data_IF_691483815189
#
_entry.id   IF_691483815189
#
_cell.length_a   1.000
_cell.length_b   1.000
_cell.length_c   1.000
_cell.angle_alpha   90.00
_cell.angle_beta   90.00
_cell.angle_gamma   90.00
#
_symmetry.space_group_name_H-M   'P 1'
#
loop_
_entity.id
_entity.type
_entity.pdbx_description
1 polymer ?
#
# COMPACT_ATOMS: atom_id res chain seq x y z
N UNK A 1 -15.19 17.27 1.32
CA UNK A 1 -15.22 17.18 -0.09
C UNK A 1 -13.99 17.49 -0.67
N UNK A 2 -13.51 16.41 -2.00
CA UNK A 2 -12.54 16.31 -2.65
C UNK A 2 -12.88 17.68 -3.73
N UNK A 3 -12.16 17.88 -4.14
CA UNK A 3 -11.85 19.04 -5.00
C UNK A 3 -11.61 18.36 -6.34
N UNK A 4 -12.50 19.01 -7.56
CA UNK A 4 -12.28 18.43 -8.85
C UNK A 4 -12.08 19.33 -9.46
N UNK A 5 -9.75 19.69 -9.29
CA UNK A 5 -9.49 20.31 -10.26
C UNK A 5 -9.13 20.33 -11.51
N UNK A 6 -9.93 19.40 -11.90
CA UNK A 6 -10.28 19.77 -13.74
C UNK A 6 -11.24 20.57 -13.76
N UNK A 7 -12.11 20.49 -12.99
CA UNK A 7 -13.59 21.99 -12.95
C UNK A 7 -12.79 23.23 -12.37
N UNK A 8 -11.94 23.33 -12.27
CA UNK A 8 -11.13 24.98 -11.81
C UNK A 8 -10.95 25.55 -12.73
N UNK A 9 -10.98 26.92 -12.72
CA UNK A 9 -11.00 27.60 -13.92
C UNK A 9 -9.73 27.48 -14.47
N UNK A 10 -9.13 27.26 -15.69
CA UNK A 10 -8.09 27.26 -16.17
C UNK A 10 -6.97 28.76 -16.06
N UNK A 11 -7.59 29.83 -16.09
CA UNK A 11 -6.99 31.26 -15.94
C UNK A 11 -6.39 30.78 -13.98
N UNK A 12 -7.19 30.15 -13.08
CA UNK A 12 -6.01 30.14 -11.95
C UNK A 12 -5.68 28.73 -11.73
N UNK A 13 -5.37 28.22 -12.84
CA UNK A 13 -3.82 27.06 -13.04
C UNK A 13 -2.90 28.05 -13.36
N UNK A 14 -3.05 28.90 -14.85
CA UNK A 14 -2.61 29.53 -15.44
C UNK A 14 -1.41 30.81 -14.42
N UNK A 15 -2.24 31.08 -13.74
CA UNK A 15 -1.95 32.32 -12.80
C UNK A 15 -0.90 31.48 -11.77
N UNK A 16 -1.43 30.16 -11.09
CA UNK A 16 -0.96 29.45 -10.04
C UNK A 16 0.36 29.27 -10.70
N UNK A 17 0.58 28.63 -11.73
CA UNK A 17 2.13 28.12 -12.63
C UNK A 17 2.85 28.99 -12.81
N UNK A 18 2.24 30.56 -13.06
CA UNK A 18 2.76 31.56 -13.07
C UNK A 18 3.68 32.26 -12.06
N UNK A 19 2.78 32.40 -10.78
CA UNK A 19 3.16 32.49 -9.54
C UNK A 19 4.20 31.95 -9.08
N UNK A 20 4.31 30.21 -8.43
CA UNK A 20 4.87 29.77 -8.15
C UNK A 20 6.16 28.73 -8.38
N UNK A 21 5.65 29.18 -9.74
CA UNK A 21 6.44 27.44 -10.83
C UNK A 21 5.32 26.60 -11.06
N UNK A 22 5.34 25.78 -12.08
CA UNK A 22 4.90 24.90 -12.59
C UNK A 22 4.59 23.71 -11.74
N UNK A 23 5.70 23.21 -11.67
CA UNK A 23 6.41 21.99 -10.36
C UNK A 23 5.66 22.46 -9.44
N UNK A 24 5.69 23.65 -8.73
CA UNK A 24 5.72 23.69 -7.11
C UNK A 24 3.64 24.26 -7.29
N UNK A 25 3.14 24.34 -7.98
CA UNK A 25 1.95 24.73 -8.24
C UNK A 25 1.10 22.97 -8.29
N UNK A 26 1.41 22.41 -8.85
CA UNK A 26 1.12 20.78 -9.29
C UNK A 26 1.35 20.15 -7.94
N UNK A 27 2.37 20.24 -7.27
CA UNK A 27 2.59 19.76 -6.23
C UNK A 27 1.46 19.91 -4.86
N UNK A 28 1.60 21.62 -4.33
CA UNK A 28 0.56 21.86 -3.87
C UNK A 28 -1.10 21.19 -3.87
N UNK A 29 -1.35 21.50 -4.99
CA UNK A 29 -2.69 20.64 -5.45
C UNK A 29 -2.70 19.61 -5.38
N UNK A 30 -1.95 18.36 -5.76
CA UNK A 30 -1.73 16.81 -5.47
C UNK A 30 -1.60 16.82 -3.38
N UNK A 31 -0.56 17.50 -2.96
CA UNK A 31 -0.62 17.62 -1.45
C UNK A 31 -2.19 18.04 -1.05
N UNK A 32 -2.75 19.29 -1.83
CA UNK A 32 -4.67 19.63 -0.96
C UNK A 32 -5.35 18.13 -1.65
N UNK A 33 -5.25 17.31 -2.40
CA UNK A 33 -6.08 16.50 -2.69
C UNK A 33 -5.94 15.52 -2.15
N UNK A 34 -5.22 15.03 -1.25
CA UNK A 34 -4.38 14.20 -0.26
C UNK A 34 -4.83 14.37 0.76
N UNK A 35 -4.81 15.16 1.68
CA UNK A 35 -5.31 16.16 2.25
C UNK A 35 -7.14 16.13 2.36
N UNK A 36 -7.46 16.40 1.47
CA UNK A 36 -9.03 16.50 1.60
C UNK A 36 -9.55 14.80 1.72
N UNK A 37 -8.58 13.68 0.68
CA UNK A 37 -9.48 12.19 0.19
C UNK A 37 -9.19 11.71 1.96
N UNK A 38 -7.51 11.83 2.40
CA UNK A 38 -7.60 11.16 3.50
C UNK A 38 -8.69 11.88 5.11
N UNK A 39 -9.15 12.87 4.93
CA UNK A 39 -10.12 13.40 6.11
C UNK A 39 -11.69 13.56 5.40
N UNK A 40 -12.18 13.37 4.28
CA UNK A 40 -12.73 12.88 3.44
C UNK A 40 -13.86 11.54 3.57
N UNK A 41 -15.08 11.15 3.66
CA UNK A 41 -15.85 9.87 3.16
C UNK A 41 -15.72 9.51 1.82
N UNK A 42 -14.84 9.80 0.63
CA UNK A 42 -14.23 9.73 -0.58
C UNK A 42 -13.78 8.28 -0.50
N UNK A 43 -14.47 7.83 -1.46
CA UNK A 43 -13.69 6.16 -1.79
C UNK A 43 -13.42 6.14 -3.68
N UNK A 44 -12.36 5.99 -4.41
CA UNK A 44 -12.04 5.91 -5.64
C UNK A 44 -13.43 4.94 -6.55
N UNK A 45 -13.83 5.12 -7.36
CA UNK A 45 -14.68 4.35 -7.87
C UNK A 45 -13.92 2.94 -8.21
N UNK A 46 -12.83 3.26 -8.99
CA UNK A 46 -12.02 2.11 -10.00
C UNK A 46 -11.54 1.70 -8.54
N UNK A 47 -11.88 0.09 -8.64
CA UNK A 47 -10.83 -0.69 -8.01
C UNK A 47 -12.02 -2.34 -7.39
N UNK A 48 -11.68 -3.14 -6.75
CA UNK A 48 -12.47 -4.22 -6.73
C UNK A 48 -13.22 -4.05 -5.57
N UNK A 49 -15.11 -3.07 -5.76
CA UNK A 49 -15.76 -2.77 -4.61
C UNK A 49 -15.96 -3.77 -3.97
N UNK A 50 -16.37 -4.82 -4.87
CA UNK A 50 -16.66 -6.49 -4.15
C UNK A 50 -15.92 -7.10 -2.56
N UNK A 51 -14.36 -6.71 -3.32
CA UNK A 51 -14.01 -7.02 -2.00
C UNK A 51 -13.92 -6.23 -0.95
N UNK A 52 -14.28 -4.89 -1.55
CA UNK A 52 -14.48 -3.83 -0.18
C UNK A 52 -15.88 -3.97 0.56
N UNK A 53 -16.73 -4.18 0.03
CA UNK A 53 -18.12 -4.48 0.43
C UNK A 53 -18.08 -5.89 2.01
N UNK A 54 -16.60 -6.63 1.03
CA UNK A 54 -16.90 -7.71 1.71
C UNK A 54 -15.87 -7.36 3.57
N UNK A 55 -15.04 -6.76 3.30
CA UNK A 55 -14.64 -6.17 4.50
C UNK A 55 -15.40 -5.27 5.56
N UNK A 56 -16.70 -4.85 4.76
CA UNK A 56 -17.70 -4.21 5.72
C UNK A 56 -17.63 -2.91 5.21
N UNK A 57 -17.18 -2.40 4.44
CA UNK A 57 -17.47 -0.99 3.43
C UNK A 57 -19.05 -0.84 2.97
N UNK A 58 -19.57 0.42 3.25
CA UNK A 58 -21.13 0.72 2.72
C UNK A 58 -20.84 1.88 1.49
N UNK A 59 -21.33 1.09 0.28
CA UNK A 59 -20.86 2.03 -1.02
C UNK A 59 -21.74 2.99 -0.81
N UNK A 60 -22.02 4.61 -0.96
CA UNK A 60 -22.61 5.00 -1.09
C UNK A 60 -22.87 6.41 -2.47
N UNK A 61 -23.26 7.68 -2.46
CA UNK A 61 -23.59 8.11 -3.52
C UNK A 61 -22.36 8.89 -4.78
N UNK A 62 -22.70 9.11 -5.87
CA UNK A 62 -21.33 9.32 -6.90
C UNK A 62 -21.13 10.89 -6.39
N UNK A 63 -20.06 11.26 -6.32
CA UNK A 63 -19.61 12.64 -5.66
C UNK A 63 -19.07 13.11 -6.80
N UNK A 64 -18.30 12.30 -8.35
CA UNK A 64 -17.97 12.64 -9.50
C UNK A 64 -17.36 11.58 -10.26
N UNK A 65 -16.79 12.32 -11.29
CA UNK A 65 -15.98 10.74 -12.10
C UNK A 65 -15.06 10.20 -11.55
N UNK A 66 -14.34 9.88 -10.60
CA UNK A 66 -13.49 9.31 -9.71
C UNK A 66 -14.39 8.69 -8.47
N UNK A 67 -14.83 9.55 -7.80
CA UNK A 67 -15.00 9.19 -6.36
C UNK A 67 -16.71 8.77 -5.99
N UNK A 68 -17.10 8.08 -5.08
CA UNK A 68 -17.90 7.89 -4.66
C UNK A 68 -17.52 7.98 -2.71
N UNK A 69 -18.72 8.19 -2.45
CA UNK A 69 -19.15 8.36 -0.72
C UNK A 69 -18.69 6.84 0.10
N UNK A 70 -18.42 6.81 1.21
CA UNK A 70 -18.14 5.48 1.45
C UNK A 70 -18.39 5.39 2.88
N UNK A 71 -19.14 4.69 3.60
CA UNK A 71 -18.87 4.57 5.11
C UNK A 71 -17.48 3.38 5.20
N UNK A 72 -16.66 3.92 6.28
CA UNK A 72 -15.40 2.64 6.81
C UNK A 72 -16.61 1.86 7.80
N UNK A 73 -16.06 0.64 8.12
CA UNK A 73 -15.86 -0.39 9.13
C UNK A 73 -15.46 0.72 10.70
N UNK A 74 -16.12 0.33 11.74
CA UNK A 74 -15.86 1.02 12.96
C UNK A 74 -14.75 0.56 13.16
N UNK A 75 -13.90 1.32 13.29
CA UNK A 75 -12.42 1.87 14.00
C UNK A 75 -11.29 1.50 13.20
N UNK A 76 -11.88 1.78 11.54
CA UNK A 76 -11.26 1.64 10.49
C UNK A 76 -10.66 3.36 10.29
N UNK A 77 -9.77 3.59 9.44
CA UNK A 77 -9.11 4.91 9.29
C UNK A 77 -8.69 4.98 7.88
N UNK A 78 -8.11 5.81 7.34
CA UNK A 78 -7.66 6.52 6.14
C UNK A 78 -6.23 7.29 6.57
N UNK A 79 -5.06 7.15 6.01
CA UNK A 79 -4.06 7.93 6.39
C UNK A 79 -3.23 7.91 5.20
N UNK A 80 -2.76 9.57 5.55
CA UNK A 80 -1.48 9.48 4.12
C UNK A 80 -0.66 8.70 4.12
N UNK A 81 0.47 7.70 3.28
CA UNK A 81 1.20 7.62 3.00
C UNK A 81 2.72 8.44 2.26
N UNK A 82 2.18 8.43 1.28
CA UNK A 82 3.40 9.45 -0.23
C UNK A 82 2.22 10.42 -0.53
N UNK A 83 3.11 11.07 -1.55
CA UNK A 83 2.07 12.48 -2.18
C UNK A 83 1.29 12.05 -3.04
N UNK A 84 1.38 11.14 -3.19
CA UNK A 84 -0.15 10.77 -4.20
C UNK A 84 -0.49 9.04 -3.44
N UNK A 85 -0.03 8.50 -2.29
CA UNK A 85 -0.94 7.42 -1.89
C UNK A 85 -1.28 7.66 -0.78
N UNK A 86 -2.44 6.98 -0.29
CA UNK A 86 -3.54 6.89 1.11
C UNK A 86 -3.31 5.43 1.26
N UNK A 87 -3.12 5.52 2.53
CA UNK A 87 -3.50 3.70 2.92
C UNK A 87 -4.86 4.08 3.56
N UNK A 88 -5.80 2.59 3.92
CA UNK A 88 -7.00 2.52 5.33
C UNK A 88 -6.12 0.98 6.03
N UNK A 89 -6.46 1.41 7.13
CA UNK A 89 -5.94 0.57 8.26
C UNK A 89 -6.63 0.19 8.84
N UNK A 90 -7.20 -0.90 9.61
CA UNK A 90 -8.22 -1.55 10.63
C UNK A 90 -7.98 -1.33 11.41
N UNK A 91 -8.71 -1.32 12.47
CA UNK A 91 -8.98 -0.99 13.98
C UNK A 91 -7.24 -1.69 14.75
N UNK A 92 -7.02 -2.58 14.36
CA UNK A 92 -5.73 -2.79 14.88
C UNK A 92 -4.82 -2.31 13.99
N UNK A 93 -4.81 -1.30 13.18
CA UNK A 93 -3.53 -0.27 12.41
C UNK A 93 -2.85 -0.98 11.56
N UNK A 94 -3.52 -2.15 10.81
CA UNK A 94 -3.10 -2.86 10.35
C UNK A 94 -3.66 -2.64 8.21
N UNK A 95 -2.79 -2.51 7.52
CA UNK A 95 -2.96 -1.84 6.36
C UNK A 95 -3.87 -3.38 5.19
N UNK A 96 -4.82 -2.64 5.12
CA UNK A 96 -6.10 -3.11 4.23
C UNK A 96 -5.94 -2.78 2.66
N UNK A 97 -6.56 -1.77 2.34
CA UNK A 97 -7.02 -0.99 1.54
C UNK A 97 -5.62 0.01 0.94
N UNK A 98 -4.80 0.26 -0.22
CA UNK A 98 -3.95 1.18 -0.61
C UNK A 98 -4.69 1.76 -1.78
N UNK A 99 -4.28 3.42 -1.49
CA UNK A 99 -5.32 4.25 -2.32
C UNK A 99 -4.16 4.80 -3.10
N UNK A 100 -4.26 5.21 -4.68
CA UNK A 100 -3.47 6.15 -5.50
C UNK A 100 -4.71 7.14 -5.66
N UNK A 101 -4.16 8.41 -5.64
CA UNK A 101 -5.06 9.65 -5.91
C UNK A 101 -4.09 10.75 -6.71
N UNK A 102 -4.13 10.93 -7.50
CA UNK A 102 -3.51 12.30 -8.43
C UNK A 102 -4.29 13.05 -8.72
N UNK A 103 -4.19 14.57 -7.82
CA UNK A 103 -5.20 15.50 -8.18
C UNK A 103 -4.65 16.65 -9.11
N UNK A 104 -3.52 16.54 -10.09
CA UNK A 104 -3.52 16.96 -11.23
C UNK A 104 -4.61 17.50 -12.03
N UNK A 105 -4.77 18.62 -12.44
CA UNK A 105 -6.02 19.30 -13.00
C UNK A 105 -6.24 18.18 -14.46
N UNK A 106 -4.79 18.06 -15.34
CA UNK A 106 -4.78 17.81 -16.75
C UNK A 106 -4.63 16.37 -16.57
N UNK A 107 -4.48 15.41 -15.66
CA UNK A 107 -3.92 14.08 -15.73
C UNK A 107 -4.97 13.51 -14.19
N UNK A 108 -6.13 13.62 -13.77
CA UNK A 108 -6.45 13.46 -12.44
C UNK A 108 -6.95 11.89 -12.54
N UNK A 109 -6.88 11.32 -11.64
CA UNK A 109 -7.19 9.68 -11.63
C UNK A 109 -6.86 9.32 -10.20
N UNK A 110 -7.55 8.40 -9.83
CA UNK A 110 -7.97 7.37 -8.57
C UNK A 110 -8.50 7.00 -8.59
N UNK A 111 -7.73 5.56 -7.66
CA UNK A 111 -7.55 3.99 -7.76
C UNK A 111 -7.06 3.25 -6.49
N UNK A 112 -7.91 2.09 -6.44
CA UNK A 112 -7.50 1.72 -5.06
C UNK A 112 -7.58 -0.23 -5.34
N UNK A 113 -6.27 -0.75 -4.75
CA UNK A 113 -6.74 -2.04 -4.31
C UNK A 113 -6.54 -2.90 -2.79
N UNK A 114 -6.88 -3.50 -2.62
CA UNK A 114 -6.95 -4.70 -1.48
C UNK A 114 -5.34 -5.19 -0.86
N UNK A 115 -5.18 -4.85 0.24
CA UNK A 115 -4.07 -5.42 0.38
C UNK A 115 -3.99 -6.34 1.04
N UNK A 116 -3.09 -7.71 0.56
CA UNK A 116 -2.85 -9.08 0.65
C UNK A 116 -1.56 -8.82 2.23
N UNK A 117 -2.38 -8.79 3.56
CA UNK A 117 -1.68 -8.41 4.54
C UNK A 117 0.18 -9.46 4.85
N UNK A 118 -0.30 -10.58 4.78
CA UNK A 118 1.31 -11.32 4.98
C UNK A 118 2.24 -10.86 3.92
N UNK A 119 2.09 -10.87 2.76
CA UNK A 119 2.61 -10.52 1.49
C UNK A 119 3.62 -8.97 1.81
N UNK A 120 2.60 -8.14 2.26
CA UNK A 120 2.56 -7.07 2.79
C UNK A 120 3.98 -6.67 3.60
N UNK A 121 3.32 -7.30 4.79
CA UNK A 121 4.62 -7.47 5.79
C UNK A 121 5.89 -8.18 5.34
N UNK A 122 5.64 -8.61 4.77
CA UNK A 122 7.21 -10.05 4.24
C UNK A 122 8.05 -9.48 3.52
N UNK A 123 7.49 -8.22 2.48
CA UNK A 123 7.95 -7.44 1.46
C UNK A 123 9.25 -6.63 2.82
N UNK A 124 8.54 -5.77 3.46
CA UNK A 124 10.04 -5.15 4.49
C UNK A 124 10.73 -6.16 4.88
N UNK A 125 10.95 -7.83 5.38
CA UNK A 125 11.87 -8.45 5.63
C UNK A 125 12.45 -8.20 4.49
N UNK A 126 12.19 -8.91 3.28
CA UNK A 126 12.85 -8.94 1.82
C UNK A 126 13.39 -7.53 1.43
N UNK A 127 13.36 -6.47 1.55
CA UNK A 127 13.60 -5.47 0.62
C UNK A 127 14.23 -4.42 1.90
N UNK A 128 13.65 -4.20 3.32
CA UNK A 128 13.86 -3.20 4.19
C UNK A 128 15.26 -3.20 4.36
N UNK A 129 15.77 -2.26 5.19
CA UNK A 129 17.24 -2.19 5.62
C UNK A 129 17.02 -2.57 7.44
N UNK A 130 15.83 -2.20 7.90
CA UNK A 130 15.78 -2.44 9.70
C UNK A 130 16.54 -4.11 9.79
N UNK A 131 16.86 -4.59 10.93
CA UNK A 131 16.46 -5.66 11.45
C UNK A 131 15.17 -6.54 11.58
N UNK A 132 16.20 -7.79 11.29
CA UNK A 132 14.70 -8.79 10.86
C UNK A 132 14.16 -8.97 12.11
N UNK A 133 12.78 -8.49 12.02
CA UNK A 133 12.19 -8.91 13.62
C UNK A 133 10.92 -9.16 13.06
N UNK A 134 9.97 -10.42 13.95
CA UNK A 134 8.50 -10.41 13.78
C UNK A 134 7.86 -9.08 13.17
N UNK A 135 6.80 -8.86 12.64
CA UNK A 135 6.11 -7.78 12.66
C UNK A 135 5.42 -7.33 14.07
N UNK A 136 5.38 -6.08 14.13
CA UNK A 136 4.49 -5.20 15.68
C UNK A 136 3.32 -5.52 15.74
N UNK A 137 2.81 -5.82 14.45
CA UNK A 137 1.16 -6.49 14.75
C UNK A 137 0.71 -7.97 14.83
N UNK A 138 2.29 -8.50 15.02
CA UNK A 138 2.28 -9.98 14.94
C UNK A 138 1.14 -10.92 15.88
N UNK A 139 0.97 -10.54 17.34
CA UNK A 139 -0.04 -11.02 18.47
C UNK A 139 -1.53 -10.71 17.70
N UNK A 140 -1.58 -9.87 16.70
CA UNK A 140 -2.87 -9.18 16.59
C UNK A 140 -3.34 -9.74 15.01
N UNK A 141 -2.42 -10.47 14.67
CA UNK A 141 -2.49 -11.09 13.08
C UNK A 141 -3.75 -12.42 13.17
N UNK A 142 -4.56 -12.49 12.66
CA UNK A 142 -5.33 -13.93 12.52
C UNK A 142 -4.17 -14.72 12.00
N UNK A 143 -4.54 -16.36 12.10
CA UNK A 143 -3.78 -17.46 11.51
C UNK A 143 -3.59 -17.73 10.42
N UNK A 144 -4.75 -17.03 9.44
CA UNK A 144 -4.90 -17.02 8.31
C UNK A 144 -3.56 -16.24 7.75
N UNK A 145 -3.74 -14.83 8.01
CA UNK A 145 -2.51 -13.73 8.31
C UNK A 145 -1.40 -14.33 8.20
N UNK A 146 -1.36 -14.85 9.79
CA UNK A 146 0.51 -15.45 9.59
C UNK A 146 0.73 -16.60 8.77
N UNK A 147 -0.49 -17.39 8.11
CA UNK A 147 0.25 -18.80 7.24
C UNK A 147 0.22 -17.41 6.11
N UNK A 148 -0.29 -16.83 5.88
CA UNK A 148 -0.13 -15.87 4.06
C UNK A 148 1.11 -15.35 4.41
N UNK A 149 1.55 -14.95 5.52
CA UNK A 149 3.05 -13.92 5.59
C UNK A 149 3.76 -15.46 5.92
N UNK A 150 3.94 -16.31 6.19
CA UNK A 150 4.97 -17.38 6.34
C UNK A 150 4.86 -18.10 5.14
N UNK A 151 3.72 -17.85 4.13
CA UNK A 151 3.91 -18.54 2.58
C UNK A 151 4.69 -17.48 1.72
N UNK A 152 4.38 -16.17 2.44
CA UNK A 152 5.45 -15.08 1.72
C UNK A 152 6.97 -14.75 1.77
N UNK A 153 7.17 -15.60 2.91
CA UNK A 153 8.90 -15.89 2.91
C UNK A 153 9.33 -16.72 2.52
N UNK A 154 8.64 -17.93 2.09
CA UNK A 154 9.04 -19.16 1.50
C UNK A 154 8.78 -19.05 0.17
N UNK A 155 8.24 -18.25 -0.36
CA UNK A 155 7.89 -17.56 -1.66
C UNK A 155 9.01 -16.38 -2.29
N UNK A 156 9.56 -15.43 -1.27
CA UNK A 156 10.54 -14.35 -1.18
C UNK A 156 11.58 -15.28 -1.48
N UNK A 157 11.86 -16.69 -0.57
CA UNK A 157 13.23 -17.31 -0.86
C UNK A 157 13.48 -18.23 -1.97
N UNK A 158 12.25 -18.66 -2.57
CA UNK A 158 12.73 -19.41 -3.84
C UNK A 158 12.73 -18.19 -4.95
N UNK A 159 12.02 -17.27 -4.72
CA UNK A 159 12.65 -15.80 -6.26
C UNK A 159 13.48 -15.58 -5.71
N UNK A 160 14.78 -15.48 -4.64
CA UNK A 160 15.67 -14.62 -4.62
C UNK A 160 16.50 -15.89 -4.81
N UNK A 161 16.27 -17.27 -4.65
CA UNK A 161 17.48 -18.21 -5.36
C UNK A 161 17.28 -18.37 -6.61
N UNK A 162 16.19 -18.52 -7.11
CA UNK A 162 16.14 -18.34 -8.91
C UNK A 162 17.22 -17.11 -8.97
N UNK A 163 16.41 -15.64 -8.41
CA UNK A 163 17.23 -14.73 -9.19
C UNK A 163 18.43 -14.38 -8.94
N UNK A 164 19.64 -15.47 -7.79
CA UNK A 164 20.58 -15.75 -7.59
C UNK A 164 21.35 -16.25 -9.05
N UNK A 165 20.84 -17.21 -8.89
CA UNK A 165 21.20 -17.74 -10.36
C UNK A 165 21.03 -17.40 -11.90
N UNK A 166 20.41 -16.15 -11.78
CA UNK A 166 21.10 -15.23 -12.82
C UNK A 166 21.65 -14.27 -13.17
N UNK A 167 21.77 -13.86 -11.65
CA UNK A 167 22.54 -12.61 -11.72
C UNK A 167 24.29 -12.67 -12.05
N UNK A 168 25.02 -11.50 -12.16
CA UNK A 168 26.16 -11.65 -13.07
C UNK A 168 26.88 -11.28 -11.53
N UNK A 169 28.46 -12.28 -10.98
CA UNK A 169 29.38 -11.97 -10.14
C UNK A 169 29.31 -10.69 -9.43
N UNK A 170 29.34 -9.91 -8.11
CA UNK A 170 29.57 -8.84 -7.83
C UNK A 170 28.66 -8.04 -6.76
N UNK A 171 28.24 -6.87 -7.09
CA UNK A 171 27.30 -6.34 -6.12
C UNK A 171 26.09 -6.99 -5.95
N UNK A 172 25.65 -7.55 -6.95
CA UNK A 172 24.10 -7.51 -7.35
C UNK A 172 24.02 -8.95 -6.57
N UNK A 173 25.19 -9.80 -6.26
CA UNK A 173 25.15 -11.17 -5.91
C UNK A 173 25.18 -11.18 -4.60
N UNK A 174 25.95 -9.77 -4.08
CA UNK A 174 26.35 -9.41 -2.82
C UNK A 174 24.80 -8.65 -1.68
N UNK A 175 24.18 -8.43 -3.07
CA UNK A 175 22.62 -8.07 -2.31
C UNK A 175 21.81 -9.00 -2.20
N UNK A 176 21.69 -9.65 -3.62
CA UNK A 176 21.17 -11.21 -3.25
C UNK A 176 21.47 -12.09 -1.72
N UNK A 177 22.99 -12.26 -1.64
CA UNK A 177 23.08 -12.94 -0.47
C UNK A 177 22.59 -12.34 0.56
N UNK A 178 22.61 -11.14 0.68
CA UNK A 178 21.43 -10.20 1.94
C UNK A 178 20.51 -10.68 2.16
N UNK A 179 19.78 -10.81 0.96
CA UNK A 179 18.48 -10.73 0.64
C UNK A 179 18.08 -12.49 1.54
N UNK A 180 18.52 -13.12 1.51
CA UNK A 180 18.79 -14.66 1.37
C UNK A 180 18.92 -14.59 3.07
N UNK A 181 20.11 -14.07 3.29
CA UNK A 181 20.51 -14.35 4.43
C UNK A 181 19.09 -13.89 5.93
N UNK A 182 18.80 -12.49 5.20
CA UNK A 182 17.54 -12.29 5.98
C UNK A 182 16.11 -13.25 5.90
N UNK A 183 15.76 -13.62 4.78
CA UNK A 183 14.88 -14.43 4.63
C UNK A 183 15.24 -15.55 5.75
N UNK A 184 16.13 -16.15 5.29
CA UNK A 184 16.20 -17.46 6.47
C UNK A 184 16.54 -16.77 8.41
N UNK A 185 16.47 -15.27 8.34
CA UNK A 185 16.45 -15.04 9.83
C UNK A 185 15.12 -15.48 10.11
N UNK A 186 14.07 -14.38 9.08
CA UNK A 186 12.94 -14.78 9.42
C UNK A 186 12.14 -16.16 9.77
N UNK A 187 12.50 -16.51 8.74
CA UNK A 187 11.92 -18.49 9.04
C UNK A 187 12.46 -18.84 10.19
N UNK A 188 13.65 -18.81 10.80
CA UNK A 188 13.97 -18.77 11.80
C UNK A 188 13.24 -18.36 13.30
N UNK A 189 12.91 -17.00 12.98
CA UNK A 189 11.89 -16.26 14.08
C UNK A 189 10.39 -16.79 13.98
N UNK A 190 10.17 -17.41 12.87
CA UNK A 190 8.42 -17.93 12.76
C UNK A 190 8.56 -19.07 13.21
N UNK A 191 9.60 -20.30 13.12
CA UNK A 191 9.87 -21.32 13.93
C UNK A 191 10.13 -21.48 15.30
N UNK A 192 10.29 -20.37 15.85
CA UNK A 192 10.58 -19.71 17.21
C UNK A 192 8.84 -19.54 17.62
N UNK A 193 8.08 -18.88 17.01
CA UNK A 193 6.79 -18.42 17.26
C UNK A 193 6.06 -19.40 16.79
N UNK A 194 6.27 -21.06 16.57
CA UNK A 194 5.24 -22.11 16.23
C UNK A 194 4.99 -22.28 14.95
N UNK A 195 5.53 -21.19 13.95
CA UNK A 195 5.19 -21.27 12.57
C UNK A 195 5.55 -22.21 12.14
N UNK A 196 5.16 -23.48 11.60
CA UNK A 196 5.87 -24.71 10.79
C UNK A 196 6.45 -24.01 9.28
N UNK A 197 7.32 -23.93 8.83
CA UNK A 197 6.97 -24.19 7.39
C UNK A 197 6.26 -24.72 6.70
N UNK A 198 5.29 -24.26 5.92
CA UNK A 198 3.94 -24.60 5.17
C UNK A 198 4.46 -26.19 4.15
N UNK A 199 5.42 -26.19 4.21
CA UNK A 199 5.92 -27.45 3.31
C UNK A 199 5.63 -27.72 1.90
N UNK A 200 5.48 -26.35 1.13
CA UNK A 200 5.54 -26.28 0.06
C UNK A 200 6.32 -26.23 -1.20
N UNK A 201 6.91 -27.36 -1.36
CA UNK A 201 7.43 -27.04 -2.97
C UNK A 201 6.64 -28.61 -3.50
N UNK A 202 6.42 -28.09 -4.48
CA UNK A 202 4.97 -29.51 -5.35
C UNK A 202 5.52 -28.54 -6.71
#
# INVERSE_FOLDING_TARGET
MIENTNRRDPYVHFLGGMSDGPERYITDIEAAGQRQLVHGSEIPKSGPWDQLEALGFVRGADVDDLFVTAELPAGWSKQAYHSMGSIIVDDRGIERVSIFYKAAFYDRKASFHIVAVGPKLAQNVTWGDDPVTLPSCWDQLTDSEKTDYAAAIENALAAELDRRGRVPDGEALRQSQKRIDRIATAQTLLAQAGMRPTGGIR
#
